data_IF_540721869682
#
_entry.id   IF_540721869682
#
_cell.length_a   1.000
_cell.length_b   1.000
_cell.length_c   1.000
_cell.angle_alpha   90.00
_cell.angle_beta   90.00
_cell.angle_gamma   90.00
#
_symmetry.space_group_name_H-M   'P 1'
#
loop_
_entity.id
_entity.type
_entity.pdbx_description
1 polymer ?
#
# COMPACT_ATOMS: atom_id res chain seq x y z
N UNK A 1 -9.25 -8.75 -25.52
CA UNK A 1 -8.12 -8.25 -25.04
C UNK A 1 -7.57 -7.38 -26.23
N UNK A 2 -7.14 -6.00 -25.96
CA UNK A 2 -7.31 -5.05 -27.11
C UNK A 2 -5.42 -5.66 -27.01
N UNK A 3 -4.77 -5.18 -28.13
CA UNK A 3 -3.48 -5.90 -28.74
C UNK A 3 -2.42 -4.68 -28.27
N UNK A 4 -1.67 -4.86 -27.34
CA UNK A 4 -1.05 -4.14 -27.07
C UNK A 4 -0.09 -2.93 -28.01
N UNK A 5 0.03 -3.20 -29.10
CA UNK A 5 0.86 -2.59 -30.70
C UNK A 5 -0.39 -1.77 -31.13
N UNK A 6 -1.55 -1.21 -30.72
CA UNK A 6 -2.40 -0.49 -31.66
C UNK A 6 -2.79 0.40 -30.06
N UNK A 7 -2.47 0.43 -28.70
CA UNK A 7 -2.75 1.20 -27.62
C UNK A 7 -1.95 2.36 -27.83
N UNK A 8 -2.73 3.61 -27.65
CA UNK A 8 -2.03 4.53 -27.76
C UNK A 8 -0.99 4.83 -26.04
N UNK A 9 0.14 5.66 -25.50
CA UNK A 9 0.68 5.40 -24.60
C UNK A 9 -0.02 5.75 -23.12
N UNK A 10 -0.92 6.67 -23.83
CA UNK A 10 -2.27 6.95 -22.26
C UNK A 10 -2.80 6.18 -21.96
N UNK A 11 -3.52 5.47 -23.17
CA UNK A 11 -4.27 4.22 -22.88
C UNK A 11 -3.75 3.01 -21.79
N UNK A 12 -2.32 2.65 -22.46
CA UNK A 12 -1.14 1.74 -21.91
C UNK A 12 -1.58 2.03 -20.60
N UNK A 13 -0.89 3.05 -20.22
CA UNK A 13 -0.52 3.42 -18.55
C UNK A 13 -2.35 3.36 -17.95
N UNK A 14 -3.34 3.79 -18.61
CA UNK A 14 -4.50 3.51 -18.13
C UNK A 14 -5.14 1.88 -17.72
N UNK A 15 -4.56 1.29 -18.63
CA UNK A 15 -5.10 0.09 -18.53
C UNK A 15 -4.33 -0.92 -17.41
N UNK A 16 -2.78 -0.34 -17.62
CA UNK A 16 -1.49 -1.73 -16.73
C UNK A 16 -1.47 -0.70 -15.54
N UNK A 17 -1.42 0.39 -15.10
CA UNK A 17 -1.36 1.19 -13.50
C UNK A 17 -2.44 1.98 -12.76
N UNK A 18 -2.87 3.08 -13.57
CA UNK A 18 -3.60 3.87 -13.40
C UNK A 18 -5.54 3.24 -12.92
N UNK A 19 -5.66 1.93 -13.27
CA UNK A 19 -6.59 1.57 -12.26
C UNK A 19 -6.43 0.85 -10.99
N UNK A 20 -7.43 1.21 -10.39
CA UNK A 20 -7.25 0.72 -8.59
C UNK A 20 -7.14 -0.82 -8.40
N UNK A 21 -7.92 -2.18 -9.87
CA UNK A 21 -7.92 -3.37 -9.69
C UNK A 21 -6.24 -3.93 -10.19
N UNK A 22 -5.28 -2.82 -10.43
CA UNK A 22 -3.79 -3.35 -10.56
C UNK A 22 -3.15 -2.96 -9.58
N UNK A 23 -3.30 -2.25 -8.39
CA UNK A 23 -2.63 -1.90 -7.08
C UNK A 23 -1.49 -3.07 -6.87
N UNK A 24 -2.18 -4.76 -6.85
CA UNK A 24 -1.10 -5.33 -5.95
C UNK A 24 -0.08 -5.54 -7.15
N UNK A 25 0.16 -5.26 -8.81
CA UNK A 25 1.30 -5.01 -10.01
C UNK A 25 2.59 -4.04 -9.47
N UNK A 26 3.38 -4.29 -9.68
CA UNK A 26 4.62 -3.49 -9.55
C UNK A 26 4.78 -2.84 -10.97
N UNK A 27 4.51 -1.69 -10.06
CA UNK A 27 4.68 0.03 -11.27
C UNK A 27 5.29 -0.48 -12.34
N UNK A 28 4.87 0.07 -13.40
CA UNK A 28 5.49 0.37 -14.71
C UNK A 28 6.46 1.56 -14.69
N UNK A 29 7.20 1.20 -14.02
CA UNK A 29 8.17 3.22 -13.87
C UNK A 29 8.80 3.18 -15.10
N UNK A 30 9.29 2.84 -15.71
CA UNK A 30 9.95 3.17 -17.63
C UNK A 30 9.10 3.66 -18.24
N UNK A 31 7.79 3.19 -18.34
CA UNK A 31 6.66 3.68 -18.92
C UNK A 31 6.16 4.95 -18.68
N UNK A 32 6.29 5.70 -17.47
CA UNK A 32 5.57 6.82 -16.86
C UNK A 32 7.15 7.57 -16.79
N UNK A 33 8.07 7.39 -17.01
CA UNK A 33 9.28 8.02 -17.31
C UNK A 33 9.17 8.72 -18.62
N UNK A 34 8.80 7.63 -19.36
CA UNK A 34 8.43 8.14 -21.03
C UNK A 34 7.83 9.15 -21.29
N UNK A 35 6.60 8.53 -20.51
CA UNK A 35 5.26 9.67 -20.80
C UNK A 35 5.36 10.83 -20.13
N UNK A 36 5.78 10.87 -18.60
CA UNK A 36 5.94 12.17 -17.80
C UNK A 36 7.03 12.59 -17.92
N UNK A 37 8.43 11.67 -18.36
CA UNK A 37 9.69 12.53 -17.78
C UNK A 37 10.16 11.97 -16.41
N UNK A 38 11.44 12.68 -16.21
CA UNK A 38 12.24 12.02 -15.41
C UNK A 38 11.50 12.48 -13.75
N UNK A 39 11.39 13.50 -13.71
CA UNK A 39 10.80 14.65 -12.24
C UNK A 39 9.59 13.24 -11.69
N UNK A 40 9.11 13.26 -12.34
CA UNK A 40 7.80 12.26 -12.03
C UNK A 40 7.94 10.79 -12.12
N UNK A 41 8.53 10.57 -12.75
CA UNK A 41 9.05 8.80 -12.88
C UNK A 41 9.72 8.51 -11.58
N UNK A 42 10.51 9.42 -11.06
CA UNK A 42 11.11 9.16 -10.02
C UNK A 42 10.20 9.63 -8.29
N UNK A 43 9.48 10.54 -8.46
CA UNK A 43 8.02 10.84 -7.63
C UNK A 43 7.42 9.49 -7.26
N UNK A 44 7.13 9.07 -8.48
CA UNK A 44 6.09 7.60 -8.15
C UNK A 44 7.03 6.19 -8.09
N UNK A 45 8.36 6.26 -7.96
CA UNK A 45 9.36 5.16 -7.85
C UNK A 45 9.69 5.32 -6.31
N UNK A 46 9.80 6.49 -5.52
CA UNK A 46 10.13 6.70 -4.16
C UNK A 46 8.70 6.49 -3.42
N UNK A 47 7.14 6.96 -3.86
CA UNK A 47 6.36 6.42 -3.38
C UNK A 47 6.22 5.28 -3.50
N UNK A 48 6.37 4.46 -4.46
CA UNK A 48 6.59 3.13 -4.33
C UNK A 48 7.18 2.27 -3.24
N UNK A 49 8.42 2.70 -3.15
CA UNK A 49 9.44 2.47 -2.28
C UNK A 49 9.12 2.49 -0.69
N UNK A 50 8.53 3.90 -0.34
CA UNK A 50 7.73 4.14 1.05
C UNK A 50 6.79 3.88 1.14
N UNK A 51 5.35 3.06 0.30
CA UNK A 51 4.16 2.31 0.42
C UNK A 51 5.10 0.63 0.60
N UNK A 52 6.16 0.36 -0.02
CA UNK A 52 6.67 -1.06 0.64
C UNK A 52 6.98 -1.33 1.99
N UNK A 53 7.80 0.13 2.32
CA UNK A 53 8.40 -0.15 3.48
C UNK A 53 7.18 -0.19 4.69
N UNK A 54 6.01 0.76 4.71
CA UNK A 54 4.70 0.89 5.58
C UNK A 54 4.16 -0.33 5.47
N UNK A 55 3.63 -1.56 4.76
CA UNK A 55 3.54 -2.86 4.98
C UNK A 55 3.61 -3.24 5.64
N UNK A 56 5.07 -3.61 5.95
CA UNK A 56 5.55 -4.63 6.78
C UNK A 56 5.41 -4.09 8.45
N UNK A 57 5.68 -2.64 8.33
CA UNK A 57 5.33 -1.90 9.49
C UNK A 57 4.30 -1.62 9.95
N UNK A 58 3.07 -1.92 8.87
CA UNK A 58 1.60 -1.70 9.66
C UNK A 58 1.19 -3.13 9.78
N UNK A 59 2.19 -4.35 9.27
CA UNK A 59 1.62 -5.61 9.59
C UNK A 59 2.03 -6.05 11.25
N UNK A 60 3.34 -5.38 11.63
CA UNK A 60 3.65 -5.64 12.65
C UNK A 60 2.52 -4.99 13.58
N UNK A 61 2.31 -3.78 13.67
CA UNK A 61 1.61 -2.47 14.39
C UNK A 61 0.01 -3.37 14.27
N UNK A 62 -0.17 -3.98 13.35
CA UNK A 62 -1.73 -4.91 13.30
C UNK A 62 -1.48 -6.00 14.29
N UNK A 63 -0.12 -6.82 14.23
CA UNK A 63 -0.10 -7.62 15.41
C UNK A 63 -0.23 -7.41 16.37
N UNK A 64 0.43 -6.77 16.97
CA UNK A 64 0.92 -5.73 18.56
C UNK A 64 -1.00 -5.66 18.96
N UNK A 65 -1.55 -5.10 18.29
CA UNK A 65 -2.58 -3.83 17.82
C UNK A 65 -3.32 -5.71 18.59
N UNK A 66 -3.89 -6.38 17.99
CA UNK A 66 -4.52 -7.57 18.02
C UNK A 66 -4.10 -8.08 19.03
N UNK A 67 -2.75 -8.51 19.73
CA UNK A 67 -2.24 -9.28 21.07
C UNK A 67 -2.61 -8.09 22.27
N UNK A 68 -3.02 -7.16 21.92
CA UNK A 68 -3.47 -6.32 22.98
C UNK A 68 -4.98 -6.09 23.37
N UNK A 69 -5.88 -6.81 22.13
CA UNK A 69 -7.25 -6.97 22.50
C UNK A 69 -7.36 -8.17 22.84
N UNK A 70 -6.69 -8.56 22.14
CA UNK A 70 -6.93 -9.96 22.97
C UNK A 70 -6.42 -10.14 24.38
N UNK A 71 -5.80 -9.77 25.05
CA UNK A 71 -4.80 -9.86 26.65
C UNK A 71 -5.99 -8.37 27.24
N UNK A 72 -6.47 -7.81 26.64
CA UNK A 72 -7.31 -6.80 28.34
C UNK A 72 -8.17 -6.89 28.97
N UNK A 73 -8.82 -8.28 28.17
CA UNK A 73 -9.43 -8.91 30.13
C UNK A 73 -9.13 -9.68 30.79
N UNK A 74 -7.71 -9.88 30.95
CA UNK A 74 -6.91 -10.51 31.46
C UNK A 74 -5.63 -9.40 32.65
N UNK A 75 -5.62 -8.22 32.09
CA UNK A 75 -4.68 -7.45 32.64
C UNK A 75 -5.44 -6.93 33.99
N UNK A 76 -4.98 -8.22 34.63
CA UNK A 76 -5.71 -7.20 36.60
C UNK A 76 -5.73 -5.97 36.81
N UNK A 77 -5.03 -4.89 36.22
CA UNK A 77 -5.10 -3.52 36.51
C UNK A 77 -6.20 -3.05 35.75
N UNK A 78 -6.44 -3.39 34.73
CA UNK A 78 -6.98 -2.68 33.88
C UNK A 78 -9.06 -3.40 34.59
N UNK A 79 -8.88 -4.77 34.85
CA UNK A 79 -10.45 -5.38 35.33
C UNK A 79 -10.31 -4.35 36.81
N UNK A 80 -9.34 -4.55 37.74
CA UNK A 80 -9.60 -3.75 39.45
C UNK A 80 -10.32 -2.04 38.96
N UNK A 81 -9.91 -1.21 37.82
CA UNK A 81 -10.66 -0.27 37.73
C UNK A 81 -12.19 -0.39 36.93
N UNK A 82 -12.21 -1.18 36.39
CA UNK A 82 -13.43 -1.72 35.89
C UNK A 82 -14.33 -2.14 36.41
N UNK A 83 -14.18 -2.81 37.42
CA UNK A 83 -14.81 -3.35 38.81
C UNK A 83 -14.48 -3.26 40.28
N UNK A 84 -13.90 -2.39 40.14
CA UNK A 84 -14.13 -1.28 41.42
C UNK A 84 -15.04 -0.01 41.31
N UNK A 85 -16.29 -0.61 41.93
CA UNK A 85 -17.58 0.25 42.14
C UNK A 85 -17.62 0.63 43.71
#
# INVERSE_FOLDING_TARGET
MKDPTRLNPRQILYHYWARWGKWYKYQPLDHIREYFGEKIGIYFAWLGLYTGWLLPAAVVGLLVFLYGVMTINMNTPANEICYTR
#
